data_IF_742259909214
#
_entry.id   IF_742259909214
#
_cell.length_a   1.000
_cell.length_b   1.000
_cell.length_c   1.000
_cell.angle_alpha   90.00
_cell.angle_beta   90.00
_cell.angle_gamma   90.00
#
_symmetry.space_group_name_H-M   'P 1'
#
loop_
_entity.id
_entity.type
_entity.pdbx_description
1 polymer ?
#
# COMPACT_ATOMS: atom_id res chain seq x y z
N UNK A 1 3.25 -17.44 -19.03
CA UNK A 1 1.85 -17.00 -18.99
C UNK A 1 1.97 -15.28 -19.46
N UNK A 2 0.82 -14.84 -20.04
CA UNK A 2 1.04 -13.49 -20.01
C UNK A 2 0.55 -12.79 -19.16
N UNK A 3 0.81 -12.01 -18.50
CA UNK A 3 0.37 -11.11 -17.08
C UNK A 3 -1.00 -10.39 -17.81
N UNK A 4 -2.47 -10.71 -17.40
CA UNK A 4 -3.39 -9.67 -17.26
C UNK A 4 -3.19 -8.16 -17.73
N UNK A 5 -4.06 -7.75 -18.06
CA UNK A 5 -3.88 -5.97 -18.61
C UNK A 5 -4.20 -5.49 -17.31
N UNK A 6 -5.10 -5.92 -16.46
CA UNK A 6 -5.28 -5.87 -15.43
C UNK A 6 -4.11 -5.78 -13.80
N UNK A 7 -3.60 -7.17 -14.55
CA UNK A 7 -2.39 -6.83 -13.30
C UNK A 7 -0.69 -5.95 -14.01
N UNK A 8 -0.67 -6.17 -15.35
CA UNK A 8 0.43 -5.05 -15.67
C UNK A 8 0.08 -3.38 -15.25
N UNK A 9 -1.50 -3.28 -15.25
CA UNK A 9 -1.82 -1.76 -14.49
C UNK A 9 -1.49 -1.91 -12.78
N UNK A 10 -1.46 -2.78 -12.14
CA UNK A 10 -1.18 -2.58 -10.98
C UNK A 10 0.20 -2.96 -10.56
N UNK A 11 1.34 -3.91 -11.58
CA UNK A 11 2.36 -3.48 -10.95
C UNK A 11 2.94 -1.99 -12.19
N UNK A 12 2.25 -1.43 -12.87
CA UNK A 12 2.63 -0.55 -13.76
C UNK A 12 4.12 -1.37 -14.75
N UNK A 13 4.19 0.34 -15.60
CA UNK A 13 5.06 -0.60 -16.89
C UNK A 13 6.39 -0.70 -16.41
N UNK A 14 6.60 -1.82 -17.55
CA UNK A 14 8.24 -2.04 -17.42
C UNK A 14 8.83 -2.56 -19.15
N UNK A 15 9.92 -2.65 -18.64
CA UNK A 15 10.74 -2.54 -20.06
C UNK A 15 10.59 -1.27 -20.99
N UNK A 16 11.46 -0.38 -20.37
CA UNK A 16 11.53 0.88 -20.69
C UNK A 16 12.61 1.42 -19.40
N UNK A 17 13.37 2.68 -19.99
CA UNK A 17 14.13 3.28 -19.37
C UNK A 17 13.83 3.94 -18.54
N UNK A 18 14.04 4.58 -17.05
CA UNK A 18 13.74 5.41 -16.17
C UNK A 18 12.86 6.36 -16.68
N UNK A 19 11.83 7.11 -16.13
CA UNK A 19 11.26 8.23 -17.02
C UNK A 19 11.65 9.41 -16.16
N UNK A 20 11.50 10.46 -17.01
CA UNK A 20 12.64 11.83 -16.40
C UNK A 20 11.65 12.41 -14.89
N UNK A 21 10.30 12.21 -14.67
CA UNK A 21 9.64 12.49 -13.29
C UNK A 21 10.83 11.32 -12.50
N UNK A 22 11.17 9.82 -12.58
CA UNK A 22 11.23 9.02 -11.97
C UNK A 22 13.03 9.14 -11.83
N UNK A 23 13.59 9.61 -12.81
CA UNK A 23 15.09 10.07 -12.37
C UNK A 23 14.62 11.23 -11.45
N UNK A 24 14.28 12.32 -11.82
CA UNK A 24 14.29 13.39 -10.64
C UNK A 24 13.88 13.00 -9.48
N UNK A 25 12.96 11.98 -9.45
CA UNK A 25 12.23 11.89 -7.86
C UNK A 25 12.90 10.27 -7.31
N UNK A 26 13.85 10.02 -7.91
CA UNK A 26 15.11 8.72 -7.11
C UNK A 26 15.79 9.53 -5.52
N UNK A 27 14.82 7.99 -5.03
CA UNK A 27 15.63 8.48 -3.67
C UNK A 27 16.74 8.01 -3.23
N UNK A 28 17.73 8.57 -2.28
CA UNK A 28 18.91 8.16 -2.46
C UNK A 28 19.23 8.38 -1.04
N UNK A 29 20.50 7.75 -0.85
CA UNK A 29 20.60 6.71 0.70
C UNK A 29 21.46 8.21 1.84
N UNK A 30 21.23 9.30 1.03
CA UNK A 30 21.87 10.83 1.56
C UNK A 30 21.31 11.06 2.73
N UNK A 31 19.48 10.50 3.24
CA UNK A 31 19.06 9.88 4.56
C UNK A 31 19.67 10.20 5.98
N UNK A 32 20.77 9.27 5.78
CA UNK A 32 21.29 8.46 7.14
C UNK A 32 21.76 9.55 7.82
N UNK A 33 21.66 8.94 9.19
CA UNK A 33 21.78 10.12 10.23
C UNK A 33 20.68 11.32 10.39
N UNK A 34 19.99 11.87 9.92
CA UNK A 34 19.19 12.76 9.51
C UNK A 34 17.99 12.60 10.48
N UNK A 35 17.76 11.80 11.58
CA UNK A 35 16.78 11.20 12.21
C UNK A 35 15.59 10.69 11.27
N UNK A 36 15.12 9.64 12.19
CA UNK A 36 13.61 9.25 11.77
C UNK A 36 12.35 9.69 11.82
N UNK A 37 11.07 10.06 11.09
CA UNK A 37 10.06 10.33 11.25
C UNK A 37 9.43 9.19 11.56
N UNK A 38 8.32 9.46 12.73
CA UNK A 38 6.98 8.14 12.69
C UNK A 38 6.55 8.17 11.80
N UNK A 39 6.82 7.04 11.07
CA UNK A 39 5.87 6.75 9.79
C UNK A 39 4.47 6.26 10.26
N UNK A 40 3.62 6.79 10.10
CA UNK A 40 1.87 6.21 10.79
C UNK A 40 1.28 5.04 10.06
N UNK A 41 1.70 4.80 8.86
CA UNK A 41 1.09 4.13 7.92
C UNK A 41 0.98 2.66 8.23
N UNK A 42 2.20 2.04 9.78
CA UNK A 42 2.30 0.81 10.17
C UNK A 42 2.18 -0.15 9.30
N UNK A 43 2.54 -0.07 8.30
CA UNK A 43 2.61 -1.57 7.04
C UNK A 43 3.59 -2.52 7.26
N UNK A 44 3.51 -2.59 8.93
CA UNK A 44 4.89 -3.48 8.89
C UNK A 44 4.04 -4.92 9.13
N UNK A 45 4.27 -5.99 8.54
CA UNK A 45 4.29 -7.49 9.20
C UNK A 45 4.81 -7.82 10.18
N UNK A 46 6.51 -7.90 10.28
CA UNK A 46 7.37 -8.43 11.20
C UNK A 46 8.83 -7.68 11.07
N UNK A 47 9.35 -7.01 12.19
CA UNK A 47 10.72 -6.74 12.48
C UNK A 47 11.63 -7.01 13.24
N UNK A 48 12.18 -7.20 12.87
CA UNK A 48 13.52 -8.02 13.50
C UNK A 48 15.08 -7.94 13.59
N UNK A 49 16.58 -7.68 13.64
CA UNK A 49 17.23 -7.59 13.91
C UNK A 49 17.80 -7.89 12.61
N UNK A 50 17.71 -9.12 11.92
CA UNK A 50 17.94 -9.63 10.64
C UNK A 50 16.66 -9.34 9.02
N UNK A 51 15.46 -9.27 9.51
CA UNK A 51 14.73 -8.84 8.35
C UNK A 51 13.59 -7.82 8.76
N UNK A 52 13.45 -6.63 8.29
CA UNK A 52 11.73 -6.11 7.98
C UNK A 52 11.02 -6.62 6.89
N UNK A 53 10.00 -6.77 7.10
CA UNK A 53 8.86 -7.08 6.82
C UNK A 53 7.29 -6.73 6.15
N UNK A 54 7.52 -6.06 5.07
CA UNK A 54 5.96 -4.96 4.52
C UNK A 54 5.01 -6.05 3.53
N UNK A 55 3.52 -5.45 3.64
CA UNK A 55 2.92 -5.72 2.17
C UNK A 55 3.48 -4.39 1.16
N UNK A 56 3.44 -5.65 -0.02
CA UNK A 56 3.57 -4.50 -1.44
C UNK A 56 2.20 -3.39 -1.16
N UNK A 57 2.51 -2.75 -2.40
CA UNK A 57 0.89 -1.82 -2.55
C UNK A 57 -0.33 -2.58 -2.92
N UNK A 58 -0.93 -1.92 -2.48
CA UNK A 58 -2.69 -2.80 -3.60
C UNK A 58 -3.18 -3.11 -1.75
N UNK A 59 -2.34 -4.04 -0.72
CA UNK A 59 -2.27 -4.31 0.60
C UNK A 59 -3.78 -3.74 0.89
N UNK A 60 -4.24 -2.13 1.22
CA UNK A 60 -4.98 -1.70 1.47
C UNK A 60 -6.69 -1.50 0.40
N UNK A 61 -6.15 -1.58 -0.40
CA UNK A 61 -6.71 -0.99 -1.99
C UNK A 61 -7.55 -2.29 -2.19
N UNK A 62 -7.41 -3.71 -2.40
CA UNK A 62 -8.39 -5.15 -2.45
C UNK A 62 -9.42 -4.40 -1.66
N UNK A 63 -9.83 -3.65 -0.62
CA UNK A 63 -11.27 -3.44 0.32
C UNK A 63 -11.94 -2.23 -0.55
N UNK A 64 -11.39 -1.43 -1.10
CA UNK A 64 -12.24 -0.52 -2.12
C UNK A 64 -12.67 -1.34 -3.30
N UNK A 65 -12.13 -2.25 -3.98
CA UNK A 65 -12.55 -3.20 -5.03
C UNK A 65 -13.50 -3.95 -4.47
N UNK A 66 -13.24 -4.58 -3.34
CA UNK A 66 -14.76 -5.19 -3.24
C UNK A 66 -16.16 -4.63 -2.75
N UNK A 67 -15.34 -3.52 -2.37
CA UNK A 67 -16.68 -2.69 -2.01
C UNK A 67 -17.49 -2.30 -3.72
N UNK A 68 -16.53 -1.83 -4.34
CA UNK A 68 -17.08 -2.02 -5.74
C UNK A 68 -17.62 -3.04 -7.03
N UNK A 69 -17.02 -3.94 -6.36
CA UNK A 69 -17.69 -5.41 -6.63
C UNK A 69 -18.82 -5.85 -6.30
N UNK A 70 -19.33 -5.70 -4.70
CA UNK A 70 -20.04 -5.75 -4.14
C UNK A 70 -21.40 -5.11 -4.34
N UNK A 71 -21.43 -3.63 -5.05
CA UNK A 71 -22.26 -2.83 -5.37
C UNK A 71 -22.50 -3.43 -7.10
N UNK A 72 -21.54 -3.45 -7.76
CA UNK A 72 -22.07 -4.11 -9.46
C UNK A 72 -22.81 -5.07 -9.09
N UNK A 73 -22.32 -6.13 -8.37
CA UNK A 73 -23.55 -7.58 -7.83
C UNK A 73 -24.67 -7.47 -7.16
N UNK A 74 -24.86 -6.13 -6.60
CA UNK A 74 -26.24 -5.68 -5.93
C UNK A 74 -27.06 -4.89 -7.13
N UNK A 75 -26.65 -3.98 -7.78
CA UNK A 75 -27.16 -3.82 -9.09
C UNK A 75 -28.24 -4.29 -9.59
N UNK A 76 -27.58 -5.43 -10.25
CA UNK A 76 -28.62 -6.36 -10.73
C UNK A 76 -30.17 -6.84 -9.42
N UNK A 77 -30.23 -6.54 -8.54
CA UNK A 77 -31.35 -7.29 -7.86
C UNK A 77 -32.90 -6.14 -7.64
N UNK A 78 -32.51 -4.85 -8.18
CA UNK A 78 -32.92 -3.70 -8.28
C UNK A 78 -34.15 -4.22 -9.67
N UNK A 79 -33.23 -4.08 -10.41
CA UNK A 79 -34.12 -4.39 -11.67
C UNK A 79 -34.66 -5.84 -11.81
N UNK A 80 -34.33 -6.74 -11.35
CA UNK A 80 -34.67 -8.27 -11.24
C UNK A 80 -36.54 -8.23 -10.10
N UNK A 81 -36.10 -7.20 -9.09
CA UNK A 81 -37.37 -6.54 -8.63
C UNK A 81 -38.29 -5.90 -8.76
N UNK A 82 -37.87 -5.41 -10.17
CA UNK A 82 -38.97 -4.53 -10.24
C UNK A 82 -39.95 -4.98 -11.44
N UNK A 83 -39.25 -6.25 -12.49
CA UNK A 83 -39.79 -6.81 -13.34
C UNK A 83 -40.35 -8.12 -12.62
N UNK A 84 -40.32 -8.54 -11.21
CA UNK A 84 -41.08 -9.88 -10.29
C UNK A 84 -42.39 -8.70 -10.05
N UNK A 85 -42.28 -7.68 -9.24
CA UNK A 85 -43.14 -6.36 -9.24
C UNK A 85 -43.98 -6.20 -10.08
N UNK A 86 -44.13 -5.73 -11.50
CA UNK A 86 -44.65 -5.61 -12.78
C UNK A 86 -45.40 -6.58 -13.08
N UNK A 87 -44.45 -8.02 -12.93
CA UNK A 87 -45.26 -9.49 -13.07
C UNK A 87 -46.47 -9.52 -11.92
N UNK A 88 -46.20 -9.45 -11.12
CA UNK A 88 -47.30 -9.52 -9.69
C UNK A 88 -48.33 -8.83 -9.84
N UNK A 89 -47.92 -7.37 -10.37
CA UNK A 89 -49.06 -6.25 -9.73
C UNK A 89 -49.88 -6.03 -11.41
N UNK A 90 -49.05 -6.75 -12.62
CA UNK A 90 -49.86 -6.61 -13.92
C UNK A 90 -49.60 -5.04 -14.39
N UNK A 91 -48.36 -4.19 -14.41
CA UNK A 91 -48.00 -3.29 -14.09
C UNK A 91 -48.10 -3.07 -16.22
N UNK A 92 -47.97 -2.54 -16.87
CA UNK A 92 -47.65 -2.63 -18.51
C UNK A 92 -46.19 -1.85 -18.40
N UNK A 93 -45.36 -2.45 -18.07
CA UNK A 93 -43.54 -1.91 -18.35
C UNK A 93 -43.33 -2.05 -19.31
N UNK A 94 -43.00 -0.89 -19.96
CA UNK A 94 -42.55 -0.78 -21.61
C UNK A 94 -41.00 -2.05 -21.78
N UNK A 95 -41.23 -1.92 -22.95
CA UNK A 95 -40.33 -2.65 -23.50
C UNK A 95 -38.70 -2.21 -23.26
N UNK A 96 -39.14 -0.85 -23.48
CA UNK A 96 -37.57 -0.09 -23.20
C UNK A 96 -36.97 -0.11 -21.99
N UNK A 97 -37.90 0.27 -21.01
CA UNK A 97 -37.57 0.01 -19.69
C UNK A 97 -36.90 -1.26 -19.35
N UNK A 98 -37.44 -2.55 -19.74
CA UNK A 98 -37.00 -3.92 -19.78
C UNK A 98 -35.24 -3.77 -20.45
N UNK A 99 -34.83 -3.30 -21.37
CA UNK A 99 -34.01 -2.83 -22.21
C UNK A 99 -33.02 -2.00 -21.53
N UNK A 100 -33.00 -1.37 -21.05
CA UNK A 100 -32.20 0.09 -20.18
C UNK A 100 -31.77 -0.85 -18.83
N UNK A 101 -32.74 -1.53 -18.30
CA UNK A 101 -32.40 -2.40 -17.06
C UNK A 101 -31.59 -3.70 -17.34
N UNK A 102 -31.81 -4.37 -18.45
CA UNK A 102 -30.86 -5.65 -18.91
C UNK A 102 -29.96 -4.80 -19.36
N UNK A 103 -29.72 -3.95 -20.39
CA UNK A 103 -28.63 -3.57 -20.88
C UNK A 103 -27.67 -3.06 -19.01
N UNK A 104 -28.03 -2.14 -17.95
CA UNK A 104 -27.28 -1.88 -17.17
C UNK A 104 -27.04 -3.27 -15.85
N UNK A 105 -27.72 -4.45 -16.16
CA UNK A 105 -27.35 -5.75 -15.70
C UNK A 105 -26.26 -5.93 -16.21
N UNK A 106 -26.21 -5.84 -17.57
CA UNK A 106 -25.00 -6.97 -18.29
C UNK A 106 -23.77 -6.41 -18.17
N UNK A 107 -23.95 -5.08 -17.80
CA UNK A 107 -23.10 -3.75 -17.70
C UNK A 107 -22.34 -4.44 -16.09
N UNK A 108 -23.55 -4.24 -15.17
CA UNK A 108 -22.99 -4.60 -13.68
C UNK A 108 -22.57 -6.32 -13.76
N UNK A 109 -23.03 -7.39 -14.50
CA UNK A 109 -22.43 -8.76 -13.89
C UNK A 109 -20.80 -8.55 -14.73
N UNK A 110 -20.77 -8.01 -16.04
CA UNK A 110 -19.33 -7.92 -17.06
C UNK A 110 -18.36 -7.32 -15.91
N UNK A 111 -18.78 -5.76 -15.30
CA UNK A 111 -17.71 -5.14 -14.52
C UNK A 111 -17.69 -5.92 -13.00
N UNK A 112 -18.79 -6.65 -12.61
CA UNK A 112 -17.96 -7.66 -11.20
C UNK A 112 -17.50 -8.68 -11.84
N UNK A 113 -17.70 -9.47 -13.17
CA UNK A 113 -16.71 -10.72 -13.49
C UNK A 113 -15.01 -10.18 -13.53
N UNK A 114 -15.22 -8.90 -13.71
CA UNK A 114 -13.49 -8.32 -14.24
C UNK A 114 -13.27 -7.90 -12.57
N UNK A 115 -13.66 -7.78 -11.84
CA UNK A 115 -13.45 -7.29 -10.46
C UNK A 115 -13.04 -8.90 -9.46
N UNK A 116 -14.18 -9.45 -10.02
CA UNK A 116 -13.86 -10.74 -9.09
C UNK A 116 -12.16 -11.57 -9.89
N UNK A 117 -12.09 -11.85 -10.93
CA UNK A 117 -10.97 -12.58 -11.03
C UNK A 117 -10.05 -11.67 -10.84
N UNK A 118 -9.75 -10.39 -10.28
CA UNK A 118 -8.45 -9.76 -9.49
C UNK A 118 -8.34 -9.95 -7.95
N UNK A 119 -9.59 -10.44 -7.46
CA UNK A 119 -10.26 -10.33 -6.13
C UNK A 119 -9.91 -11.73 -5.47
N UNK A 120 -10.21 -12.76 -6.20
CA UNK A 120 -10.77 -14.01 -5.46
C UNK A 120 -9.26 -14.93 -6.23
N UNK A 121 -9.20 -15.44 -5.29
CA UNK A 121 -8.38 -17.29 -6.08
C UNK A 121 -6.59 -16.48 -6.17
N UNK A 122 -6.79 -15.48 -5.78
CA UNK A 122 -5.17 -14.42 -5.61
C UNK A 122 -3.81 -14.78 -4.32
N UNK A 123 -3.27 -14.23 -3.86
CA UNK A 123 -2.59 -14.26 -2.93
C UNK A 123 -3.10 -13.01 -1.93
N UNK A 124 -3.51 -13.14 -0.90
CA UNK A 124 -3.81 -12.51 0.38
C UNK A 124 -3.07 -10.95 0.59
N UNK A 125 -1.68 -11.53 0.10
CA UNK A 125 -0.56 -10.41 0.43
C UNK A 125 0.15 -10.65 -0.48
N UNK A 126 1.09 -9.84 -0.84
CA UNK A 126 2.29 -9.88 -1.41
C UNK A 126 3.65 -9.39 -0.64
N UNK A 127 4.30 -10.15 0.30
CA UNK A 127 5.16 -9.68 1.06
C UNK A 127 6.49 -9.56 0.45
N UNK A 128 7.39 -7.88 0.47
CA UNK A 128 8.49 -7.58 0.50
C UNK A 128 9.20 -7.69 2.02
N UNK A 129 10.21 -8.51 1.78
CA UNK A 129 11.33 -8.51 2.95
C UNK A 129 12.59 -8.29 2.22
N UNK A 130 13.12 -7.07 3.34
CA UNK A 130 13.88 -6.18 3.27
C UNK A 130 14.88 -6.97 4.09
N UNK A 131 16.25 -7.77 4.09
CA UNK A 131 17.24 -8.44 4.93
C UNK A 131 18.64 -7.87 5.23
N UNK A 132 18.73 -6.82 6.50
CA UNK A 132 20.11 -6.11 6.35
C UNK A 132 21.06 -6.94 6.80
N UNK A 133 20.96 -8.34 7.07
CA UNK A 133 22.40 -8.80 7.50
C UNK A 133 22.87 -9.52 6.26
N UNK A 134 22.10 -9.94 5.22
CA UNK A 134 22.68 -10.14 3.89
C UNK A 134 22.85 -8.79 2.64
N UNK A 135 21.91 -7.89 3.13
CA UNK A 135 21.76 -6.74 2.51
C UNK A 135 21.23 -7.19 1.07
N UNK A 136 19.64 -7.74 0.76
CA UNK A 136 19.16 -7.81 0.08
C UNK A 136 17.64 -7.95 0.14
N UNK A 137 17.00 -7.89 -1.05
CA UNK A 137 15.54 -7.63 -0.74
C UNK A 137 14.99 -8.60 -1.53
N UNK A 138 13.74 -9.43 -0.88
CA UNK A 138 13.04 -10.08 -0.96
C UNK A 138 11.95 -10.19 -1.95
N UNK A 139 11.68 -10.04 -3.15
CA UNK A 139 9.77 -9.93 -3.38
C UNK A 139 9.39 -10.94 -3.81
N UNK A 140 7.93 -11.08 -3.49
CA UNK A 140 6.56 -11.69 -4.03
C UNK A 140 5.90 -11.62 -5.59
N UNK A 141 6.28 -12.43 -6.28
CA UNK A 141 5.45 -11.86 -7.32
C UNK A 141 4.36 -12.11 -7.35
N UNK A 142 3.20 -11.91 -8.77
CA UNK A 142 2.10 -11.94 -8.37
C UNK A 142 1.66 -13.51 -9.20
N UNK A 143 2.63 -13.79 -9.94
CA UNK A 143 2.38 -15.50 -10.17
C UNK A 143 2.85 -16.55 -9.11
N UNK A 144 3.47 -16.04 -8.23
CA UNK A 144 3.70 -16.33 -6.79
C UNK A 144 5.46 -16.75 -6.84
N UNK A 145 6.16 -16.71 -8.07
CA UNK A 145 7.36 -16.51 -8.03
C UNK A 145 8.02 -15.77 -6.77
N UNK A 146 9.69 -16.35 -6.84
CA UNK A 146 10.45 -15.17 -5.55
C UNK A 146 11.56 -14.77 -6.41
N UNK A 147 11.62 -13.14 -6.21
CA UNK A 147 13.28 -13.08 -6.43
C UNK A 147 13.91 -12.19 -5.39
N UNK A 148 14.76 -12.69 -5.24
CA UNK A 148 16.06 -12.11 -4.43
C UNK A 148 16.67 -11.19 -4.95
N UNK A 149 17.37 -9.80 -4.72
CA UNK A 149 17.61 -8.96 -5.59
C UNK A 149 18.83 -8.12 -4.03
N UNK A 150 20.38 -8.06 -4.82
CA UNK A 150 21.37 -7.13 -3.43
C UNK A 150 20.24 -5.55 -3.60
N UNK A 151 20.61 -5.37 -2.40
CA UNK A 151 19.98 -4.13 -1.77
C UNK A 151 20.53 -2.69 -2.97
N UNK A 152 21.81 -2.94 -3.21
CA UNK A 152 22.58 -1.93 -3.94
C UNK A 152 22.38 -1.74 -5.22
N UNK A 153 21.91 -2.96 -5.80
CA UNK A 153 21.41 -3.25 -7.56
C UNK A 153 19.77 -2.26 -7.65
N UNK A 154 19.45 -2.43 -6.83
CA UNK A 154 17.52 -1.87 -6.33
C UNK A 154 17.49 -0.30 -6.82
N UNK A 155 16.68 0.25 -7.71
CA UNK A 155 16.70 1.59 -7.85
C UNK A 155 15.55 2.13 -7.25
N UNK A 156 15.69 2.90 -5.86
CA UNK A 156 13.69 3.14 -5.70
C UNK A 156 13.97 4.81 -6.32
N UNK A 157 12.47 4.76 -6.12
CA UNK A 157 12.34 5.98 -7.27
C UNK A 157 10.74 6.56 -6.27
N UNK A 158 10.13 7.72 -6.62
CA UNK A 158 9.21 8.37 -6.43
C UNK A 158 8.47 7.86 -7.99
N UNK A 159 7.14 7.49 -7.90
CA UNK A 159 6.51 6.80 -9.07
C UNK A 159 5.14 6.85 -9.21
N UNK A 160 4.63 7.45 -10.73
CA UNK A 160 3.28 7.39 -10.42
C UNK A 160 2.45 6.59 -11.46
N UNK A 161 1.86 5.59 -10.68
CA UNK A 161 1.57 4.66 -11.10
C UNK A 161 0.05 4.39 -12.31
N UNK A 162 -0.60 5.57 -12.51
CA UNK A 162 -1.90 5.36 -13.24
C UNK A 162 -2.21 7.09 -13.58
N UNK A 163 -2.85 7.35 -14.23
CA UNK A 163 -3.13 8.89 -14.76
C UNK A 163 -3.56 9.86 -13.75
N UNK A 164 -4.14 8.83 -12.66
CA UNK A 164 -4.79 9.60 -11.68
C UNK A 164 -3.53 10.16 -10.41
N UNK A 165 -2.56 10.06 -11.22
CA UNK A 165 -1.45 10.38 -10.35
C UNK A 165 -1.38 10.21 -8.76
N UNK A 166 -1.42 9.01 -8.00
CA UNK A 166 -0.94 8.44 -6.80
C UNK A 166 0.54 8.13 -7.16
N UNK A 167 1.33 8.67 -6.22
CA UNK A 167 2.71 8.15 -6.17
C UNK A 167 3.11 7.42 -4.50
N UNK A 168 3.77 6.21 -5.37
CA UNK A 168 4.33 5.42 -4.59
C UNK A 168 5.80 5.40 -4.68
N UNK A 169 6.56 4.94 -3.55
CA UNK A 169 8.04 4.39 -3.58
C UNK A 169 7.85 2.84 -4.97
N UNK A 170 8.67 3.31 -5.49
CA UNK A 170 9.04 2.16 -6.43
C UNK A 170 10.22 1.66 -6.41
N UNK A 171 10.66 0.20 -6.21
CA UNK A 171 11.91 -0.76 -6.45
C UNK A 171 12.24 -1.05 -7.81
N UNK A 172 12.79 -0.30 -8.32
CA UNK A 172 12.97 -0.47 -10.16
C UNK A 172 14.46 -1.24 -9.85
N UNK A 173 14.56 -2.31 -10.74
CA UNK A 173 15.39 -3.21 -11.30
C UNK A 173 15.87 -3.11 -12.57
N UNK A 174 17.27 -2.55 -12.67
CA UNK A 174 17.33 -2.67 -14.17
C UNK A 174 18.24 -2.80 -14.62
N UNK A 175 18.15 -3.47 -15.88
CA UNK A 175 19.69 -4.25 -16.29
C UNK A 175 20.71 -3.05 -16.53
N UNK A 176 21.96 -3.37 -15.81
CA UNK A 176 22.93 -2.22 -15.88
C UNK A 176 23.40 -2.26 -17.84
N UNK A 177 23.27 -3.63 -18.23
CA UNK A 177 23.88 -3.47 -19.81
C UNK A 177 23.10 -2.52 -21.05
N UNK A 178 21.57 -2.45 -20.68
CA UNK A 178 20.80 -2.11 -21.44
C UNK A 178 20.41 -0.77 -20.97
N UNK A 179 20.05 -0.90 -19.44
CA UNK A 179 19.37 0.68 -18.86
C UNK A 179 17.88 0.39 -18.29
N UNK A 180 17.72 -0.96 -19.35
CA UNK A 180 16.01 -0.83 -19.06
C UNK A 180 15.83 -1.65 -17.68
N UNK A 181 14.57 -1.09 -17.12
CA UNK A 181 13.91 -1.56 -15.70
C UNK A 181 13.29 -2.97 -16.57
N UNK A 182 14.06 -3.80 -15.86
CA UNK A 182 12.90 -5.24 -16.15
C UNK A 182 11.69 -5.28 -15.38
N UNK A 183 12.15 -5.09 -14.27
CA UNK A 183 11.26 -5.69 -13.02
C UNK A 183 10.95 -4.35 -12.21
N UNK A 184 9.47 -4.11 -11.25
CA UNK A 184 9.13 -3.23 -10.54
C UNK A 184 8.18 -3.16 -9.04
N UNK A 185 8.10 -2.89 -8.58
CA UNK A 185 7.68 -3.39 -6.84
C UNK A 185 7.42 -2.13 -6.37
N UNK A 186 5.68 -2.02 -5.86
CA UNK A 186 5.62 -1.24 -5.12
C UNK A 186 5.27 -0.90 -3.79
N UNK A 187 5.93 -0.40 -2.92
CA UNK A 187 6.05 -0.49 -1.44
C UNK A 187 4.50 0.45 -0.73
N UNK A 188 3.68 -0.28 -0.08
CA UNK A 188 2.72 -0.07 0.38
C UNK A 188 2.08 1.05 0.81
N UNK A 189 2.70 2.01 0.65
CA UNK A 189 2.47 3.78 1.21
C UNK A 189 2.24 4.17 -0.66
N UNK A 190 1.19 4.99 -0.26
CA UNK A 190 0.84 5.95 -1.19
C UNK A 190 0.68 7.56 -1.09
N UNK A 191 0.76 8.39 -1.93
CA UNK A 191 0.36 9.52 -1.59
C UNK A 191 -0.21 10.10 -2.65
N UNK A 192 -1.49 11.25 -2.68
CA UNK A 192 -2.54 11.45 -3.18
C UNK A 192 -2.16 13.30 -3.68
N UNK A 193 -1.46 13.64 -2.76
CA UNK A 193 -1.33 14.90 -2.42
C UNK A 193 -0.47 15.65 -4.23
N UNK A 194 -1.54 16.36 -4.27
CA UNK A 194 -1.34 17.98 -5.49
C UNK A 194 -0.37 18.39 -4.14
N UNK A 195 0.70 19.65 -4.46
CA UNK A 195 1.07 20.02 -4.01
C UNK A 195 0.44 21.71 -3.65
N UNK A 196 -0.78 21.66 -3.01
CA UNK A 196 -1.79 22.70 -2.34
C UNK A 196 -0.86 23.17 -1.47
N UNK A 197 0.19 23.02 -0.81
CA UNK A 197 0.77 23.59 -0.14
C UNK A 197 2.65 23.54 0.16
N UNK A 198 2.91 23.32 -1.62
CA UNK A 198 4.10 23.65 -2.24
C UNK A 198 4.40 24.38 -3.30
N UNK A 199 5.27 25.36 -3.60
CA UNK A 199 5.52 25.95 -4.70
C UNK A 199 6.36 25.01 -5.64
N UNK A 200 5.77 25.51 -7.04
CA UNK A 200 6.44 25.00 -8.01
C UNK A 200 8.13 24.32 -7.72
N UNK A 201 8.57 22.95 -7.52
CA UNK A 201 9.46 22.69 -7.37
C UNK A 201 10.33 21.33 -8.57
N UNK A 202 11.45 21.43 -8.33
CA UNK A 202 11.61 20.29 -9.92
C UNK A 202 11.94 19.52 -9.26
N UNK A 203 11.87 18.98 -8.26
CA UNK A 203 11.56 17.59 -6.98
C UNK A 203 9.75 17.75 -6.75
N UNK A 204 9.32 16.77 -6.56
CA UNK A 204 8.04 16.75 -6.00
C UNK A 204 7.97 16.34 -4.70
N UNK A 205 8.03 16.95 -3.71
CA UNK A 205 8.00 16.45 -2.11
C UNK A 205 7.00 15.55 -1.59
N UNK A 206 7.00 14.21 -1.09
CA UNK A 206 5.74 13.81 -0.15
C UNK A 206 6.84 13.08 1.09
N UNK A 207 6.59 13.88 2.06
CA UNK A 207 7.11 13.84 3.56
C UNK A 207 6.60 12.67 3.76
N UNK A 208 5.14 11.79 3.34
CA UNK A 208 5.12 10.90 3.69
C UNK A 208 5.94 9.23 3.20
N UNK A 209 6.56 9.90 1.90
CA UNK A 209 6.99 8.80 1.48
C UNK A 209 8.81 8.66 1.63
N UNK A 210 9.14 9.81 2.01
CA UNK A 210 10.34 10.18 2.40
C UNK A 210 10.17 9.64 3.72
N UNK A 211 9.56 9.89 4.89
CA UNK A 211 9.21 9.40 6.05
C UNK A 211 9.67 7.50 6.20
N UNK A 212 9.09 6.71 5.24
CA UNK A 212 8.81 5.51 5.35
C UNK A 212 10.34 5.36 4.52
N UNK A 213 11.18 5.94 3.72
CA UNK A 213 12.04 5.27 3.01
C UNK A 213 13.36 5.74 4.22
N UNK A 214 13.43 6.69 4.80
CA UNK A 214 14.46 7.35 6.00
C UNK A 214 14.07 5.75 6.75
N UNK A 215 13.56 5.41 7.12
CA UNK A 215 12.58 4.35 8.08
C UNK A 215 13.48 3.00 7.44
N UNK A 216 13.24 2.55 6.11
CA UNK A 216 14.09 1.63 5.54
C UNK A 216 15.35 1.64 5.71
N UNK A 217 15.86 3.01 4.93
CA UNK A 217 17.08 3.22 4.77
C UNK A 217 18.07 2.65 6.18
N UNK A 218 17.56 3.56 7.30
CA UNK A 218 18.01 3.35 8.76
C UNK A 218 17.48 2.05 8.78
N UNK A 219 16.75 1.65 8.75
CA UNK A 219 16.86 -0.52 8.88
C UNK A 219 18.02 -1.18 8.55
N UNK A 220 18.21 -0.81 6.72
CA UNK A 220 19.13 -1.18 5.99
C UNK A 220 20.04 -0.93 6.48
N UNK A 221 20.84 -0.10 6.52
CA UNK A 221 22.05 0.63 6.40
C UNK A 221 22.68 1.15 7.96
N UNK A 222 21.40 1.81 8.66
CA UNK A 222 22.05 2.55 10.48
C UNK A 222 22.07 1.28 11.56
N UNK A 223 22.43 2.22 12.36
CA UNK A 223 22.65 1.62 13.64
C UNK A 223 22.13 1.71 15.08
N UNK A 224 21.04 2.41 14.67
CA UNK A 224 19.99 2.22 15.56
C UNK A 224 18.51 1.52 15.64
N UNK A 225 18.57 0.12 15.33
CA UNK A 225 17.32 -0.42 15.62
C UNK A 225 16.45 0.04 16.64
N UNK A 226 16.86 -0.03 18.08
CA UNK A 226 16.29 -0.04 18.86
C UNK A 226 15.60 1.65 18.96
N UNK A 227 15.59 2.49 18.46
CA UNK A 227 15.06 3.73 18.42
C UNK A 227 13.59 3.56 17.23
N UNK A 228 14.51 2.91 15.84
CA UNK A 228 13.07 2.41 14.81
C UNK A 228 11.93 1.49 15.52
N UNK A 229 12.56 0.60 16.73
CA UNK A 229 11.22 -0.24 17.59
C UNK A 229 10.29 0.60 18.19
N UNK A 230 10.41 2.27 18.71
CA UNK A 230 9.44 2.61 18.94
C UNK A 230 8.77 3.69 17.85
N UNK A 231 8.92 3.85 16.78
CA UNK A 231 8.31 3.89 15.84
C UNK A 231 7.11 3.93 15.19
N UNK A 232 7.05 2.10 15.67
CA UNK A 232 6.05 0.96 15.59
C UNK A 232 5.17 1.06 16.26
N UNK A 233 3.73 1.23 16.05
CA UNK A 233 2.43 0.93 16.36
C UNK A 233 2.21 -0.33 16.60
N UNK A 234 2.31 -1.15 15.79
CA UNK A 234 1.53 -1.87 15.39
C UNK A 234 2.05 -2.86 14.94
N UNK A 235 2.48 -4.39 14.16
CA UNK A 235 2.68 -4.80 12.96
C UNK A 235 1.03 -5.40 12.76
N UNK A 236 0.73 -5.74 11.34
CA UNK A 236 0.04 -6.61 10.56
C UNK A 236 -0.14 -8.45 11.32
N UNK A 237 -1.18 -8.43 11.75
CA UNK A 237 -1.17 -9.76 12.27
C UNK A 237 -1.71 -10.76 10.96
N UNK A 238 -0.73 -10.50 10.30
CA UNK A 238 -0.84 -11.61 8.34
C UNK A 238 0.40 -12.63 8.55
N UNK A 239 1.52 -12.21 9.48
CA UNK A 239 3.03 -13.10 9.39
C UNK A 239 3.24 -14.74 8.73
N UNK A 240 1.74 -15.52 9.92
CA UNK A 240 2.12 -17.00 10.25
C UNK A 240 -0.05 -17.25 9.33
N UNK A 241 -0.80 -16.55 9.05
CA UNK A 241 -1.89 -16.62 9.02
C UNK A 241 -2.72 -15.95 8.17
N UNK A 242 -3.56 -16.06 7.78
CA UNK A 242 -4.45 -15.13 6.82
C UNK A 242 -5.15 -14.18 7.91
N UNK A 243 -5.41 -13.32 7.70
CA UNK A 243 -6.39 -12.12 8.95
C UNK A 243 -7.73 -12.66 9.28
N UNK A 244 -7.86 -12.53 10.19
CA UNK A 244 -9.01 -12.72 10.85
C UNK A 244 -10.30 -11.67 10.66
N UNK A 245 -11.43 -12.02 11.11
CA UNK A 245 -13.09 -11.48 11.04
C UNK A 245 -12.43 -10.05 11.79
N UNK A 246 -12.07 -9.87 12.84
CA UNK A 246 -12.33 -9.13 13.58
C UNK A 246 -11.06 -7.48 12.93
N UNK A 247 -9.59 -8.61 12.88
CA UNK A 247 -8.70 -7.78 12.37
C UNK A 247 -8.92 -7.02 10.74
N UNK A 248 -9.86 -7.61 9.95
CA UNK A 248 -10.19 -7.04 8.60
C UNK A 248 -11.50 -6.24 8.74
N UNK A 249 -12.24 -6.45 10.10
CA UNK A 249 -12.91 -5.18 10.22
C UNK A 249 -12.17 -3.88 11.13
N UNK A 250 -11.53 -4.26 12.02
CA UNK A 250 -10.44 -3.29 12.70
C UNK A 250 -9.61 -2.41 11.78
N UNK A 251 -9.53 -2.95 10.73
CA UNK A 251 -8.66 -2.15 9.47
C UNK A 251 -9.38 -1.75 8.89
N UNK A 252 -10.60 -2.04 8.17
CA UNK A 252 -11.71 -1.47 8.08
C UNK A 252 -12.31 0.04 8.26
N UNK A 253 -12.37 -0.03 9.71
CA UNK A 253 -12.48 1.04 10.50
C UNK A 253 -11.54 2.13 10.16
N UNK A 254 -10.61 1.41 10.13
CA UNK A 254 -8.92 2.75 9.68
C UNK A 254 -9.61 4.00 8.10
N UNK A 255 -9.73 2.98 7.62
CA UNK A 255 -10.58 4.25 6.44
C UNK A 255 -11.33 5.26 6.65
N UNK A 256 -12.36 4.99 8.00
CA UNK A 256 -13.14 6.17 8.52
C UNK A 256 -12.44 7.13 9.31
N UNK A 257 -11.06 7.01 9.03
CA UNK A 257 -10.70 8.18 9.91
C UNK A 257 -10.84 9.30 8.77
N UNK A 258 -10.75 10.73 10.11
CA UNK A 258 -10.98 11.99 9.02
C UNK A 258 -9.44 12.30 8.98
N UNK A 259 -8.41 12.29 9.73
CA UNK A 259 -7.17 11.84 8.89
C UNK A 259 -6.33 11.39 7.64
N UNK A 260 -6.81 10.06 7.61
CA UNK A 260 -6.84 9.60 6.39
C UNK A 260 -8.00 9.92 4.63
N UNK A 261 -9.47 10.66 5.93
CA UNK A 261 -10.05 11.53 4.92
C UNK A 261 -9.41 12.34 4.70
N UNK A 262 -8.15 12.98 4.47
CA UNK A 262 -7.83 13.71 3.63
C UNK A 262 -7.55 13.57 2.21
N UNK A 263 -7.31 12.23 1.79
CA UNK A 263 -7.21 12.58 0.57
C UNK A 263 -8.75 11.44 -0.20
N UNK A 264 -10.00 11.66 0.08
CA UNK A 264 -11.16 11.36 -0.49
C UNK A 264 -11.74 12.11 0.14
N UNK A 265 -12.53 12.88 -0.61
CA UNK A 265 -14.04 13.97 -0.15
C UNK A 265 -14.67 13.15 1.14
N UNK A 266 -14.96 14.01 1.81
CA UNK A 266 -16.42 13.77 3.16
C UNK A 266 -17.16 13.19 2.76
N UNK A 267 -17.79 12.57 1.39
CA UNK A 267 -19.13 12.00 0.83
C UNK A 267 -18.31 10.37 1.10
N UNK A 268 -17.28 10.57 1.20
CA UNK A 268 -16.73 8.46 1.00
C UNK A 268 -16.84 7.82 2.23
N UNK A 269 -16.83 8.68 3.57
CA UNK A 269 -16.77 7.98 4.77
C UNK A 269 -18.34 7.39 4.65
N UNK A 270 -19.73 7.99 4.68
CA UNK A 270 -20.98 7.49 4.30
C UNK A 270 -21.47 6.64 3.42
N UNK A 271 -20.69 6.38 2.31
CA UNK A 271 -20.52 5.80 1.24
C UNK A 271 -19.86 4.14 1.61
N UNK A 272 -18.44 4.14 2.50
CA UNK A 272 -17.91 3.07 2.72
C UNK A 272 -18.70 2.49 4.02
N UNK A 273 -19.04 3.26 4.84
CA UNK A 273 -20.27 2.94 5.88
C UNK A 273 -21.61 1.73 5.40
N UNK A 274 -22.14 2.84 4.34
CA UNK A 274 -23.01 1.80 3.75
C UNK A 274 -22.52 0.53 2.85
N UNK A 275 -21.89 0.62 2.44
CA UNK A 275 -20.80 -0.30 1.33
C UNK A 275 -20.20 -1.58 2.59
N UNK A 276 -19.85 -1.07 3.64
CA UNK A 276 -18.95 -1.94 4.73
C UNK A 276 -20.12 -3.13 5.01
N UNK A 277 -21.07 -2.91 4.90
CA UNK A 277 -22.19 -4.27 5.67
C UNK A 277 -22.10 -5.57 4.75
N UNK A 278 -21.98 -4.53 3.24
CA UNK A 278 -22.39 -5.64 2.39
C UNK A 278 -20.40 -6.51 1.29
N UNK A 279 -19.57 -5.60 1.41
CA UNK A 279 -18.37 -5.54 1.24
C UNK A 279 -17.60 -6.43 2.49
N UNK A 280 -17.67 -6.61 3.33
CA UNK A 280 -17.34 -7.08 4.75
C UNK A 280 -17.51 -9.04 4.24
N UNK A 281 -18.62 -9.23 3.89
CA UNK A 281 -18.75 -11.04 3.43
C UNK A 281 -17.60 -11.06 2.28
N UNK A 282 -17.68 -9.90 1.06
CA UNK A 282 -17.17 -10.44 -0.13
C UNK A 282 -15.23 -10.24 0.26
N UNK A 283 -14.84 -9.56 1.29
CA UNK A 283 -14.01 -9.91 1.67
C UNK A 283 -13.15 -10.74 2.85
N UNK A 284 -13.90 -11.49 3.41
CA UNK A 284 -14.22 -12.77 4.60
C UNK A 284 -14.08 -13.94 3.31
N UNK A 285 -14.49 -13.59 2.28
CA UNK A 285 -14.66 -14.96 0.84
C UNK A 285 -13.21 -15.38 0.14
N UNK A 286 -12.94 -13.51 -0.31
CA UNK A 286 -11.97 -13.51 -0.82
C UNK A 286 -10.60 -13.85 0.24
N UNK A 287 -10.60 -13.32 1.64
CA UNK A 287 -9.59 -13.78 2.49
C UNK A 287 -9.72 -15.68 2.07
N UNK A 288 -10.90 -16.26 2.57
CA UNK A 288 -11.01 -17.73 2.47
C UNK A 288 -10.50 -18.36 0.71
N UNK A 289 -10.90 -17.68 -0.15
CA UNK A 289 -9.81 -18.22 -1.28
C UNK A 289 -9.09 -17.95 -1.73
N UNK A 290 -8.36 -17.14 -1.18
CA UNK A 290 -7.11 -16.34 -1.86
C UNK A 290 -5.76 -17.45 -0.94
N UNK A 291 -5.14 -17.78 -1.61
CA UNK A 291 -3.50 -17.91 -1.17
C UNK A 291 -2.46 -16.95 -0.33
N UNK A 292 -2.63 -17.90 0.89
CA UNK A 292 -1.51 -17.53 1.66
C UNK A 292 -0.08 -17.53 1.18
N UNK A 293 0.69 -15.91 1.12
CA UNK A 293 2.34 -16.20 0.54
C UNK A 293 3.11 -17.12 1.60
N UNK A 294 3.96 -18.01 0.43
CA UNK A 294 4.76 -18.69 1.66
C UNK A 294 6.18 -18.17 1.08
N UNK A 295 7.39 -18.09 1.57
CA UNK A 295 8.75 -18.09 0.94
C UNK A 295 9.12 -19.34 0.91
N UNK A 296 10.28 -19.56 -0.01
CA UNK A 296 11.13 -20.34 -0.22
C UNK A 296 11.72 -20.87 0.88
N UNK A 297 12.34 -22.33 0.76
CA UNK A 297 12.98 -22.96 2.08
C UNK A 297 14.55 -21.94 2.23
N UNK A 298 14.98 -21.70 0.72
CA UNK A 298 16.20 -20.85 0.63
C UNK A 298 16.06 -19.45 1.42
N UNK A 299 15.00 -18.62 0.79
CA UNK A 299 14.74 -17.38 1.69
C UNK A 299 14.70 -17.90 3.96
N UNK A 300 13.98 -18.77 3.86
CA UNK A 300 13.42 -18.96 4.78
C UNK A 300 15.11 -18.80 5.85
N UNK A 301 15.78 -19.69 5.56
CA UNK A 301 17.32 -20.28 6.00
C UNK A 301 17.83 -18.83 5.83
N UNK A 302 17.77 -17.73 4.47
CA UNK A 302 18.72 -16.58 5.42
C UNK A 302 17.74 -15.47 6.20
N UNK A 303 16.75 -15.91 6.40
CA UNK A 303 15.66 -14.70 7.12
C UNK A 303 15.54 -15.78 8.73
N UNK A 304 16.48 -16.33 9.14
CA UNK A 304 16.21 -16.90 10.45
C UNK A 304 16.45 -15.76 11.33
N UNK A 305 15.64 -15.77 12.77
CA UNK A 305 15.44 -15.27 13.95
C UNK A 305 16.37 -15.86 14.98
N UNK A 306 17.09 -14.68 15.77
CA UNK A 306 17.99 -15.37 16.20
C UNK A 306 17.23 -15.43 17.42
N UNK A 307 16.83 -16.57 18.71
CA UNK A 307 16.16 -17.02 19.80
C UNK A 307 15.73 -15.50 20.80
N UNK A 308 16.64 -15.17 21.16
CA UNK A 308 16.96 -14.30 22.10
C UNK A 308 17.14 -12.43 21.03
N UNK A 309 16.59 -12.18 19.91
CA UNK A 309 16.48 -11.48 18.90
C UNK A 309 16.11 -10.11 19.99
N UNK A 310 17.07 -9.11 20.31
CA UNK A 310 16.34 -7.99 21.42
C UNK A 310 15.09 -7.16 20.62
N UNK A 311 15.28 -7.29 19.19
CA UNK A 311 14.46 -6.54 18.59
C UNK A 311 13.43 -7.32 17.67
N UNK A 312 12.40 -7.76 18.31
CA UNK A 312 11.21 -8.80 17.90
C UNK A 312 9.81 -8.47 17.52
N UNK A 313 9.82 -7.51 17.04
CA UNK A 313 8.40 -6.86 17.11
C UNK A 313 7.42 -7.79 15.74
N UNK A 314 6.12 -8.58 16.24
CA UNK A 314 5.27 -9.31 15.28
C UNK A 314 3.97 -8.62 16.13
N UNK A 315 2.61 -9.66 15.67
CA UNK A 315 1.59 -9.20 16.04
C UNK A 315 1.14 -9.76 17.53
N UNK A 316 2.58 -10.26 17.94
CA UNK A 316 2.33 -11.15 19.67
C UNK A 316 2.50 -10.08 20.46
N UNK A 317 3.86 -8.87 19.99
CA UNK A 317 4.43 -7.46 20.87
C UNK A 317 3.10 -6.23 20.56
N UNK A 318 2.14 -6.76 19.90
CA UNK A 318 0.92 -5.23 19.74
C UNK A 318 0.48 -5.61 20.57
N UNK A 319 -0.04 -3.68 20.99
CA UNK A 319 -0.45 -3.61 22.57
C UNK A 319 -2.16 -3.93 22.33
N UNK A 320 -3.14 -4.46 23.05
CA UNK A 320 -4.44 -4.93 23.29
C UNK A 320 -5.43 -3.87 23.48
N UNK A 321 -6.32 -4.48 23.45
CA UNK A 321 -7.93 -3.70 23.41
C UNK A 321 -7.75 -2.12 23.50
N UNK A 322 -7.79 -0.97 24.11
CA UNK A 322 -8.36 0.28 23.50
C UNK A 322 -6.85 0.69 22.68
N UNK A 323 -6.08 0.14 23.39
CA UNK A 323 -4.51 1.11 22.53
C UNK A 323 -4.34 0.74 20.86
N UNK A 324 -4.60 -1.12 20.96
CA UNK A 324 -4.59 -1.34 19.74
C UNK A 324 -5.80 -0.94 18.63
N UNK A 325 -6.72 -0.68 18.95
CA UNK A 325 -8.39 0.02 18.82
C UNK A 325 -7.81 1.21 17.75
N UNK A 326 -6.96 2.30 18.58
CA UNK A 326 -6.83 3.49 18.43
C UNK A 326 -5.38 3.58 17.16
N UNK A 327 -5.01 3.00 17.73
CA UNK A 327 -3.38 2.86 16.66
C UNK A 327 -4.13 2.41 14.82
N UNK A 328 -4.66 1.42 15.05
CA UNK A 328 -5.16 0.84 13.79
C UNK A 328 -6.20 1.53 13.24
N UNK A 329 -6.91 2.69 13.77
CA UNK A 329 -8.09 3.31 13.66
C UNK A 329 -7.13 5.16 13.38
N UNK A 330 -6.00 4.89 13.48
CA UNK A 330 -5.60 6.41 13.97
C UNK A 330 -5.91 7.05 14.53
N UNK A 331 -6.33 6.61 15.46
CA UNK A 331 -7.40 7.73 16.52
C UNK A 331 -6.25 8.34 17.80
N UNK A 332 -4.98 8.88 17.37
CA UNK A 332 -4.24 8.98 18.00
C UNK A 332 -4.98 10.51 19.30
N UNK A 333 -4.21 10.18 20.17
CA UNK A 333 -4.09 11.01 21.36
C UNK A 333 -3.98 12.29 20.98
N UNK A 334 -4.05 13.50 21.79
CA UNK A 334 -3.59 15.07 21.38
C UNK A 334 -2.07 14.69 21.57
N UNK A 335 -1.31 14.45 22.73
CA UNK A 335 0.08 14.39 22.53
C UNK A 335 0.60 13.47 21.53
N UNK A 336 0.23 12.44 20.86
CA UNK A 336 0.45 11.47 20.23
C UNK A 336 0.13 12.41 18.47
N UNK A 337 -0.81 12.88 18.58
CA UNK A 337 -1.11 13.59 17.18
C UNK A 337 0.46 15.02 17.21
N UNK A 338 0.70 15.49 18.07
CA UNK A 338 1.61 16.96 18.32
C UNK A 338 2.45 16.22 17.97
N UNK A 339 3.56 15.27 18.24
CA UNK A 339 4.25 14.13 18.06
C UNK A 339 4.61 14.08 16.52
N UNK A 340 3.19 13.36 16.00
CA UNK A 340 2.94 13.10 14.36
C UNK A 340 3.45 14.40 13.80
N UNK A 341 2.59 15.68 14.29
CA UNK A 341 2.91 16.69 13.32
C UNK A 341 4.13 16.77 13.31
N UNK A 342 5.15 17.54 14.38
CA UNK A 342 6.42 17.91 14.62
C UNK A 342 7.20 16.86 14.03
N UNK A 343 6.83 15.46 13.50
CA UNK A 343 8.06 14.69 12.42
C UNK A 343 7.20 14.63 11.06
N UNK A 344 6.17 15.04 10.96
CA UNK A 344 5.61 15.60 9.66
C UNK A 344 6.38 16.96 9.39
N UNK A 345 6.55 17.64 10.21
CA UNK A 345 7.32 19.08 9.62
C UNK A 345 8.73 18.71 9.57
N UNK A 346 9.47 17.82 10.20
CA UNK A 346 10.64 17.76 10.39
C UNK A 346 11.01 16.70 8.65
N UNK A 347 10.31 15.50 8.56
CA UNK A 347 9.95 14.84 7.21
C UNK A 347 10.56 15.71 5.99
N UNK A 348 9.33 16.92 6.20
CA UNK A 348 9.48 17.98 5.32
C UNK A 348 10.84 19.10 4.84
N UNK A 349 11.23 19.19 5.91
CA UNK A 349 12.57 19.60 6.27
C UNK A 349 13.73 18.70 5.45
N UNK A 350 13.56 17.94 5.82
CA UNK A 350 14.94 16.22 5.31
C UNK A 350 14.58 16.65 3.59
N UNK A 351 13.36 16.62 3.05
CA UNK A 351 12.88 16.80 1.61
C UNK A 351 13.39 18.02 1.34
N UNK A 352 13.64 18.76 1.94
CA UNK A 352 14.14 19.96 1.42
C UNK A 352 15.32 20.22 1.61
N UNK A 353 16.31 20.17 2.30
CA UNK A 353 17.55 19.87 2.76
C UNK A 353 18.38 19.81 1.69
N UNK A 354 17.43 18.78 0.66
CA UNK A 354 18.55 18.26 -0.49
C UNK A 354 18.82 19.54 -1.43
N UNK A 355 18.03 20.55 -1.30
CA UNK A 355 18.22 21.40 -2.36
C UNK A 355 19.26 22.25 -2.40
N UNK A 356 20.09 22.06 -1.27
CA UNK A 356 21.25 23.28 -1.28
C UNK A 356 22.40 23.03 -2.95
N UNK A 357 22.84 23.73 -3.84
CA UNK A 357 23.74 23.64 -4.09
C UNK A 357 24.78 23.30 -3.72
N UNK A 358 26.19 22.82 -4.34
CA UNK A 358 27.32 23.38 -3.50
C UNK A 358 27.60 24.67 -3.57
N UNK A 359 27.62 25.52 -2.48
CA UNK A 359 28.35 27.23 -2.64
C UNK A 359 29.02 27.16 -3.75
N UNK A 360 28.27 27.77 -5.03
CA UNK A 360 29.39 28.88 -5.54
C UNK A 360 29.80 29.51 -4.57
N UNK A 361 31.22 29.50 -4.26
CA UNK A 361 32.20 29.90 -3.85
C UNK A 361 32.33 31.59 -4.49
N UNK A 362 32.12 32.53 -3.78
CA UNK A 362 31.84 33.72 -4.23
C UNK A 362 33.56 34.42 -4.43
N UNK A 363 34.33 33.95 -5.55
CA UNK A 363 35.06 34.66 -5.99
C UNK A 363 35.10 36.06 -5.86
N UNK A 364 35.48 36.80 -4.45
CA UNK A 364 35.75 38.04 -4.61
C UNK A 364 37.05 38.52 -5.70
N UNK A 365 36.79 39.10 -6.96
CA UNK A 365 38.21 40.08 -7.20
C UNK A 365 37.02 41.51 -7.43
#
# INVERSE_FOLDING_TARGET
MKQSLAQRSIEGPVNRPLTDFEKTNQLDNHILGKGIPLTHSNLIIRMNSTFLEMPQDGFPNHRINFGMAALFMLVPIVPISIILFDALSKLNVSFITIAIFGFLWFLAVFLGSLLFKISFFNYTHRPIRFNRKQQCVHFFRFDGSQLTVPWKDIVFTCSKKNILQPVYIAANIIDPKTGIMTERFFLPEMTVSPPFFHAQAKRHYYPDLVSIWAFIVEYMEGNNLPELTRLVYYCIPIAKKKESPYWSMLFSLSTLNPQFSRYYTNFSFLFEMLFFVISFPILLLTNLTNKFPRWNPEIESMCQIEPNDPINLSNKTNPTGWKLFRYVTSMLTLQEFSHWLEDMKWSESLSRSEQAPPNESHNEK
#
